data_IF_703778406699
#
_entry.id   IF_703778406699
#
_cell.length_a   1.000
_cell.length_b   1.000
_cell.length_c   1.000
_cell.angle_alpha   90.00
_cell.angle_beta   90.00
_cell.angle_gamma   90.00
#
_symmetry.space_group_name_H-M   'P 1'
#
loop_
_entity.id
_entity.type
_entity.pdbx_description
1 polymer ?
#
# COMPACT_ATOMS: atom_id res chain seq x y z
N UNK A 1 1.16 -4.80 -4.43
CA UNK A 1 0.10 -5.30 -2.89
C UNK A 1 -0.48 -5.94 -4.58
N UNK A 2 -0.23 -7.51 -4.29
CA UNK A 2 -0.69 -8.81 -4.28
C UNK A 2 -2.20 -8.89 -4.55
N UNK A 3 -3.01 -9.67 -5.19
CA UNK A 3 -4.14 -9.86 -4.97
C UNK A 3 -4.90 -10.20 -4.09
N UNK A 4 -4.10 -11.42 -3.69
CA UNK A 4 -3.99 -11.68 -1.83
C UNK A 4 -3.51 -11.18 -1.16
N UNK A 5 -2.62 -10.22 -1.09
CA UNK A 5 -2.42 -9.13 0.35
C UNK A 5 -3.71 -8.00 -0.05
N UNK A 6 -4.61 -7.82 -1.02
CA UNK A 6 -5.71 -6.91 -1.16
C UNK A 6 -7.03 -8.15 -0.17
N UNK A 7 -7.54 -9.32 -0.22
CA UNK A 7 -8.39 -10.05 -0.17
C UNK A 7 -7.91 -10.58 1.61
N UNK A 8 -6.59 -10.14 1.51
CA UNK A 8 -6.48 -9.88 3.45
C UNK A 8 -6.71 -9.18 4.30
N UNK A 9 -6.51 -8.03 3.73
CA UNK A 9 -6.86 -6.90 4.46
C UNK A 9 -8.05 -6.19 3.79
N UNK A 10 -8.83 -6.97 3.30
CA UNK A 10 -10.35 -6.23 2.74
C UNK A 10 -10.86 -7.03 3.86
N UNK A 11 -11.05 -8.45 4.59
CA UNK A 11 -11.80 -8.90 5.70
C UNK A 11 -12.42 -7.79 6.63
N UNK A 12 -13.68 -6.89 5.95
CA UNK A 12 -14.74 -6.18 6.59
C UNK A 12 -15.55 -7.46 6.81
N UNK A 13 -16.25 -7.14 7.77
CA UNK A 13 -17.54 -7.75 8.42
C UNK A 13 -18.69 -7.25 7.54
N UNK A 14 -19.78 -7.74 6.85
CA UNK A 14 -20.48 -7.82 6.27
C UNK A 14 -22.03 -7.89 6.95
N UNK A 15 -22.07 -9.07 7.76
CA UNK A 15 -23.27 -9.68 8.12
C UNK A 15 -22.95 -9.16 10.01
N UNK A 16 -23.47 -8.98 10.88
CA UNK A 16 -24.04 -8.78 12.09
C UNK A 16 -23.64 -10.15 12.71
N UNK A 17 -22.99 -10.54 13.59
CA UNK A 17 -22.95 -11.84 14.39
C UNK A 17 -24.41 -12.20 15.16
N UNK A 18 -24.86 -11.10 15.49
CA UNK A 18 -26.08 -11.24 16.51
C UNK A 18 -27.19 -11.32 15.69
N UNK A 19 -27.41 -10.74 14.78
CA UNK A 19 -29.02 -11.03 14.13
C UNK A 19 -28.50 -11.22 12.82
N UNK A 20 -27.43 -11.41 12.11
CA UNK A 20 -27.20 -11.65 10.63
C UNK A 20 -27.90 -10.18 9.74
N UNK A 21 -28.08 -8.97 10.36
CA UNK A 21 -28.61 -7.69 9.73
C UNK A 21 -27.00 -7.35 9.00
N UNK A 22 -27.37 -6.20 8.21
CA UNK A 22 -26.07 -5.61 7.45
C UNK A 22 -25.44 -4.69 8.14
N UNK A 23 -24.24 -4.74 7.76
CA UNK A 23 -22.97 -3.41 8.77
C UNK A 23 -22.97 -2.92 8.02
N UNK A 24 -22.85 -1.51 8.56
CA UNK A 24 -22.19 -0.18 7.48
C UNK A 24 -21.32 0.11 8.39
N UNK A 25 -20.17 0.67 7.50
CA UNK A 25 -18.64 1.01 7.81
C UNK A 25 -19.14 2.87 8.44
N UNK A 26 -18.96 2.94 9.38
CA UNK A 26 -18.54 4.32 10.67
C UNK A 26 -17.26 4.96 10.77
N UNK A 27 -16.49 4.17 11.13
CA UNK A 27 -14.83 4.92 11.41
C UNK A 27 -14.07 3.91 11.67
N UNK A 28 -12.79 4.26 11.12
CA UNK A 28 -11.73 3.67 11.07
C UNK A 28 -12.02 2.16 11.82
N UNK A 29 -12.33 1.44 10.90
CA UNK A 29 -12.44 0.10 11.06
C UNK A 29 -13.75 -0.33 11.79
N UNK A 30 -14.51 0.29 12.32
CA UNK A 30 -15.85 0.02 13.08
C UNK A 30 -17.22 0.46 12.00
N UNK A 31 -17.86 -1.03 12.28
CA UNK A 31 -18.72 -1.16 11.98
C UNK A 31 -20.45 -1.08 12.38
N UNK A 32 -21.42 -0.94 12.09
CA UNK A 32 -23.00 -0.99 13.20
C UNK A 32 -23.80 -1.66 11.86
N UNK A 33 -24.57 -2.51 13.12
CA UNK A 33 -25.78 -3.10 12.59
C UNK A 33 -26.98 -2.07 12.55
N UNK A 34 -27.58 -1.97 11.52
CA UNK A 34 -29.08 -1.07 10.87
C UNK A 34 -30.10 -1.83 12.09
N UNK A 35 -30.11 -2.94 12.19
CA UNK A 35 -31.33 -3.84 12.89
C UNK A 35 -31.14 -4.00 14.04
N UNK A 36 -30.07 -4.18 14.69
CA UNK A 36 -29.76 -4.37 16.40
C UNK A 36 -28.79 -3.36 16.99
N UNK A 37 -28.19 -2.40 16.19
CA UNK A 37 -27.16 -1.50 16.86
C UNK A 37 -26.18 -1.93 17.39
N UNK A 38 -25.85 -3.66 17.15
CA UNK A 38 -24.31 -3.99 17.71
C UNK A 38 -23.22 -3.18 16.61
N UNK A 39 -22.49 -3.44 17.10
CA UNK A 39 -20.92 -2.81 16.30
C UNK A 39 -19.56 -3.91 16.36
N UNK A 40 -19.63 -4.03 15.23
CA UNK A 40 -17.98 -5.06 14.98
C UNK A 40 -17.09 -4.43 14.69
N UNK A 41 -15.88 -4.98 14.72
CA UNK A 41 -14.82 -4.01 13.75
C UNK A 41 -13.75 -5.25 13.27
N UNK A 42 -13.35 -4.75 11.96
CA UNK A 42 -12.49 -5.64 10.94
C UNK A 42 -10.80 -5.42 12.01
N UNK A 43 -10.17 -6.13 10.56
CA UNK A 43 -8.77 -6.10 11.63
C UNK A 43 -8.14 -4.96 12.34
N UNK A 44 -8.13 -4.19 11.25
CA UNK A 44 -7.85 -2.63 11.11
C UNK A 44 -8.58 -1.95 12.86
N UNK A 45 -9.70 -1.83 12.81
CA UNK A 45 -9.93 -1.65 14.02
C UNK A 45 -9.91 -2.43 15.20
N UNK A 46 -9.74 -3.40 15.31
CA UNK A 46 -9.18 -4.27 16.47
C UNK A 46 -8.01 -4.00 16.93
N UNK A 47 -6.88 -3.80 15.78
CA UNK A 47 -5.67 -3.29 16.14
C UNK A 47 -5.98 -2.01 17.07
N UNK A 48 -6.57 -0.79 16.25
CA UNK A 48 -6.94 0.49 16.56
C UNK A 48 -7.46 0.85 17.89
N UNK A 49 -8.40 0.01 18.24
CA UNK A 49 -8.92 0.08 19.46
C UNK A 49 -8.16 -0.41 20.35
N UNK A 50 -6.93 -1.54 20.50
CA UNK A 50 -6.39 -2.19 21.09
C UNK A 50 -4.84 -0.92 21.67
N UNK A 51 -4.69 -0.42 20.95
CA UNK A 51 -3.15 0.65 20.39
C UNK A 51 -3.92 1.86 21.18
N UNK A 52 -5.31 2.09 21.21
CA UNK A 52 -6.18 3.38 22.19
C UNK A 52 -6.08 3.03 23.46
N UNK A 53 -6.39 1.72 23.81
CA UNK A 53 -6.54 1.48 25.07
C UNK A 53 -5.31 1.34 25.98
N UNK A 54 -4.05 0.37 25.20
CA UNK A 54 -2.94 -0.07 25.92
C UNK A 54 -1.47 0.64 25.43
N UNK A 55 -1.82 1.95 24.21
CA UNK A 55 -0.62 2.58 23.87
C UNK A 55 0.41 1.99 22.91
N UNK A 56 1.65 2.00 22.19
CA UNK A 56 2.23 1.76 21.52
C UNK A 56 2.79 0.34 21.82
N UNK A 57 2.44 -1.02 21.42
CA UNK A 57 2.69 -1.82 21.51
C UNK A 57 3.40 -3.04 20.65
N UNK A 58 4.16 -3.62 20.86
CA UNK A 58 4.90 -4.93 19.73
C UNK A 58 3.80 -5.98 19.27
N UNK A 59 3.88 -5.75 18.08
CA UNK A 59 3.23 -6.66 17.33
C UNK A 59 2.60 -7.83 17.65
N UNK A 60 3.21 -8.58 18.37
CA UNK A 60 3.38 -9.69 19.11
C UNK A 60 1.92 -9.95 19.84
N UNK A 61 2.69 -8.72 20.74
CA UNK A 61 1.22 -8.76 21.69
C UNK A 61 0.04 -8.46 21.25
N UNK A 62 -0.07 -7.55 20.42
CA UNK A 62 -1.26 -6.96 19.58
C UNK A 62 -1.73 -7.90 19.24
N UNK A 63 -1.50 -9.23 18.45
CA UNK A 63 -1.69 -10.39 17.70
C UNK A 63 -2.45 -11.60 18.90
N UNK A 64 -1.66 -11.46 19.81
CA UNK A 64 -2.07 -12.07 20.97
C UNK A 64 -3.21 -11.83 21.41
N UNK A 65 -3.49 -10.66 22.02
CA UNK A 65 -4.94 -9.68 22.73
C UNK A 65 -5.74 -9.90 21.74
N UNK A 66 -5.66 -9.34 20.47
CA UNK A 66 -6.51 -9.10 19.23
C UNK A 66 -7.43 -10.02 18.86
N UNK A 67 -6.88 -11.25 18.71
CA UNK A 67 -6.63 -12.26 17.70
C UNK A 67 -6.31 -12.43 16.13
N UNK A 68 -5.80 -10.71 15.95
CA UNK A 68 -5.05 -10.65 14.66
C UNK A 68 -4.40 -11.11 14.05
N UNK A 69 -4.07 -11.85 13.32
CA UNK A 69 -2.51 -12.66 12.78
C UNK A 69 -1.16 -11.64 12.59
N UNK A 70 -0.20 -11.73 13.04
CA UNK A 70 0.97 -10.89 12.62
C UNK A 70 1.42 -10.43 10.99
N UNK A 71 0.83 -11.38 10.29
CA UNK A 71 1.21 -10.98 9.13
C UNK A 71 0.20 -10.19 8.21
N UNK A 72 -0.49 -10.02 9.40
CA UNK A 72 -1.75 -8.90 8.84
C UNK A 72 -1.01 -7.69 9.57
N UNK A 73 -0.88 -7.43 10.33
CA UNK A 73 0.02 -6.07 11.14
C UNK A 73 1.21 -5.52 10.85
N UNK A 74 1.94 -6.52 10.79
CA UNK A 74 3.44 -6.53 9.51
C UNK A 74 2.88 -6.32 8.22
N UNK A 75 1.65 -6.10 7.39
CA UNK A 75 0.99 -5.51 6.34
C UNK A 75 0.49 -4.16 6.46
N UNK A 76 -0.14 -4.24 7.65
CA UNK A 76 -0.28 -2.78 7.86
C UNK A 76 0.58 -1.93 8.23
N UNK A 77 1.74 -2.34 8.76
CA UNK A 77 3.14 -1.34 8.74
C UNK A 77 3.35 -1.01 7.41
N UNK A 78 3.55 -2.29 6.57
CA UNK A 78 4.42 -1.97 5.38
C UNK A 78 3.45 -1.37 4.26
N UNK A 79 2.22 -1.16 4.51
CA UNK A 79 1.33 -0.04 3.79
C UNK A 79 1.14 1.38 4.44
N UNK A 80 1.94 1.37 5.59
CA UNK A 80 1.50 2.93 5.98
C UNK A 80 0.23 2.92 6.62
N UNK A 81 -0.74 2.06 6.96
CA UNK A 81 -1.43 2.00 7.59
C UNK A 81 -1.74 2.03 9.35
N UNK A 82 -0.58 1.41 9.58
CA UNK A 82 0.22 1.07 11.04
C UNK A 82 1.75 2.63 10.50
N UNK A 83 2.00 2.91 12.06
CA UNK A 83 3.59 3.19 12.34
C UNK A 83 4.30 2.77 13.93
N UNK A 84 5.47 2.49 13.59
CA UNK A 84 5.82 2.37 14.76
C UNK A 84 6.65 3.42 15.42
N UNK A 85 6.42 4.10 16.59
CA UNK A 85 7.13 5.11 17.47
C UNK A 85 8.40 5.53 17.31
N UNK A 86 8.91 6.41 17.28
CA UNK A 86 10.44 6.66 17.47
C UNK A 86 11.15 6.26 18.78
N UNK A 87 12.47 5.88 18.57
CA UNK A 87 12.80 5.43 20.04
C UNK A 87 12.48 3.84 20.57
N UNK A 88 11.82 3.14 19.36
CA UNK A 88 10.99 2.14 19.27
C UNK A 88 12.77 1.33 19.65
N UNK A 89 12.53 -0.27 20.51
CA UNK A 89 13.82 -1.18 20.14
C UNK A 89 13.17 -1.83 18.83
N UNK A 90 11.86 -1.84 18.28
CA UNK A 90 12.08 -2.97 17.26
C UNK A 90 11.33 -1.92 16.38
N UNK A 91 12.24 -2.07 14.47
CA UNK A 91 11.55 -1.77 13.58
C UNK A 91 11.26 -2.65 12.48
N UNK A 92 10.46 -2.58 11.35
CA UNK A 92 10.41 -3.44 10.29
C UNK A 92 11.66 -3.04 9.50
N UNK A 93 11.65 -3.60 8.20
CA UNK A 93 13.10 -3.62 7.65
C UNK A 93 12.79 -3.08 6.07
N UNK A 94 13.71 -2.29 5.19
CA UNK A 94 13.35 -2.13 4.37
C UNK A 94 13.29 -3.35 3.29
N UNK A 95 12.82 -3.85 2.54
CA UNK A 95 12.60 -5.22 1.73
C UNK A 95 13.73 -5.14 0.74
N UNK A 96 14.34 -4.23 0.24
CA UNK A 96 15.60 -3.86 -0.58
C UNK A 96 16.91 -3.55 0.12
N UNK A 97 17.25 -3.02 1.11
CA UNK A 97 18.68 -2.45 1.65
C UNK A 97 18.02 -2.77 3.07
N UNK A 98 17.04 -3.18 3.86
CA UNK A 98 17.38 -4.21 4.92
C UNK A 98 17.58 -2.85 6.19
N UNK A 99 17.41 -1.37 6.00
CA UNK A 99 17.50 -0.64 7.35
C UNK A 99 16.22 -0.49 7.44
N UNK A 100 16.25 -0.03 8.78
CA UNK A 100 15.18 0.19 9.72
C UNK A 100 14.05 1.12 9.15
N UNK A 101 12.97 0.48 9.24
CA UNK A 101 11.39 1.85 8.97
C UNK A 101 10.16 1.36 10.12
N UNK A 102 10.03 2.65 10.45
CA UNK A 102 8.73 2.49 11.29
C UNK A 102 7.51 2.49 10.20
N UNK A 103 7.72 2.13 8.90
CA UNK A 103 6.62 2.17 8.06
C UNK A 103 6.81 2.34 6.88
N UNK A 104 6.44 1.46 5.86
CA UNK A 104 6.84 1.37 4.51
C UNK A 104 7.41 0.36 4.35
N UNK A 105 7.05 -0.63 2.99
CA UNK A 105 8.46 -1.66 2.55
C UNK A 105 9.12 -0.66 1.85
N UNK A 106 9.52 0.50 1.53
CA UNK A 106 10.64 0.52 0.66
C UNK A 106 11.54 2.30 1.60
N UNK A 107 12.65 2.17 2.17
CA UNK A 107 12.65 3.33 2.41
C UNK A 107 12.99 4.12 1.19
N UNK A 108 13.15 5.87 1.53
CA UNK A 108 13.17 6.64 0.64
C UNK A 108 14.05 6.66 -0.52
N UNK A 109 15.50 6.17 0.24
CA UNK A 109 16.87 6.16 -0.88
C UNK A 109 16.15 4.89 -1.73
N UNK A 110 15.65 4.36 -1.42
CA UNK A 110 15.61 2.70 -1.96
C UNK A 110 14.26 2.97 -3.47
N UNK A 111 13.07 3.78 -2.54
CA UNK A 111 11.91 4.19 -3.43
C UNK A 111 12.65 5.39 -4.38
N UNK A 112 13.42 5.88 -4.42
CA UNK A 112 13.52 7.26 -5.20
C UNK A 112 14.76 6.23 -6.27
N UNK A 113 15.56 5.34 -6.17
CA UNK A 113 15.88 4.71 -7.10
C UNK A 113 15.06 3.93 -7.97
N UNK A 114 14.28 3.46 -7.28
CA UNK A 114 13.16 2.67 -8.46
C UNK A 114 12.59 2.80 -8.88
N UNK A 115 11.91 4.00 -8.91
CA UNK A 115 11.33 5.25 -9.39
C UNK A 115 12.28 5.88 -10.82
N UNK A 116 13.24 5.92 -10.40
CA UNK A 116 13.92 6.36 -11.40
C UNK A 116 14.34 5.67 -12.15
N UNK A 117 14.63 4.45 -12.46
CA UNK A 117 14.76 3.28 -13.05
C UNK A 117 13.53 3.13 -13.73
N UNK A 118 12.37 3.45 -13.49
CA UNK A 118 11.03 3.32 -14.02
C UNK A 118 10.78 4.26 -15.09
N UNK A 119 11.33 5.58 -14.63
CA UNK A 119 10.99 6.86 -15.19
C UNK A 119 12.31 7.08 -16.93
N UNK A 120 13.42 6.27 -16.30
CA UNK A 120 14.20 5.45 -17.25
C UNK A 120 13.95 5.18 -18.61
N UNK A 121 12.90 3.70 -18.15
CA UNK A 121 12.32 3.05 -19.25
C UNK A 121 11.51 3.83 -20.27
N UNK A 122 10.13 4.60 -19.41
CA UNK A 122 9.45 4.84 -20.02
C UNK A 122 9.86 6.14 -21.02
N UNK A 123 10.58 7.05 -20.73
CA UNK A 123 11.20 7.99 -21.10
C UNK A 123 11.65 7.44 -22.58
N UNK A 124 12.57 6.03 -22.97
CA UNK A 124 12.73 5.29 -23.85
C UNK A 124 11.81 5.11 -24.38
N UNK A 125 10.81 5.00 -24.53
CA UNK A 125 9.58 4.66 -25.32
C UNK A 125 8.69 6.16 -25.78
N UNK A 126 9.23 6.82 -25.64
CA UNK A 126 8.40 8.11 -25.31
C UNK A 126 8.44 8.68 -27.00
N UNK A 127 7.27 8.65 -27.52
CA UNK A 127 7.16 9.48 -29.03
C UNK A 127 7.20 10.65 -28.98
N UNK A 128 7.66 11.39 -30.17
CA UNK A 128 7.24 12.78 -30.29
C UNK A 128 5.61 12.78 -30.28
N UNK A 129 4.99 14.01 -29.39
CA UNK A 129 3.49 14.65 -30.04
C UNK A 129 3.74 15.45 -31.15
N UNK A 130 2.81 15.20 -32.53
CA UNK A 130 2.96 15.77 -33.43
C UNK A 130 2.31 17.59 -32.97
N UNK A 131 2.79 18.46 -33.53
CA UNK A 131 2.73 19.90 -33.26
C UNK A 131 1.77 20.18 -34.69
N UNK A 132 0.44 20.64 -33.94
CA UNK A 132 -0.40 20.90 -35.03
C UNK A 132 -1.93 19.88 -35.02
N UNK A 133 -3.16 20.56 -35.95
CA UNK A 133 -4.22 19.71 -36.30
C UNK A 133 -3.60 18.63 -37.56
N UNK A 134 -3.75 17.48 -37.18
CA UNK A 134 -3.74 15.85 -38.40
C UNK A 134 -4.85 16.28 -39.17
N UNK A 135 -4.14 16.57 -40.42
CA UNK A 135 -4.95 16.93 -41.94
C UNK A 135 -4.60 15.87 -42.33
N UNK A 136 -5.85 14.96 -42.94
CA UNK A 136 -5.50 13.74 -43.32
C UNK A 136 -4.76 13.74 -44.83
N UNK A 137 -3.56 13.71 -44.98
CA UNK A 137 -2.86 13.29 -46.42
C UNK A 137 -2.38 12.05 -46.25
N UNK A 138 -2.25 11.52 -47.66
CA UNK A 138 -1.56 9.95 -47.47
C UNK A 138 0.15 10.67 -47.08
N UNK A 139 0.53 10.21 -46.05
CA UNK A 139 1.80 10.48 -45.63
C UNK A 139 2.52 8.76 -45.67
N UNK A 140 3.51 8.91 -46.19
CA UNK A 140 4.11 7.64 -45.49
C UNK A 140 4.67 7.01 -44.64
N UNK A 141 5.02 5.99 -44.08
CA UNK A 141 5.86 5.61 -42.67
C UNK A 141 7.26 5.81 -43.19
N UNK A 142 7.94 6.57 -42.20
CA UNK A 142 9.66 6.19 -42.43
C UNK A 142 10.47 5.52 -41.43
N UNK A 143 11.36 5.03 -41.81
CA UNK A 143 12.24 4.38 -40.29
C UNK A 143 13.15 5.39 -39.37
N UNK A 144 13.12 5.10 -37.93
CA UNK A 144 13.84 6.13 -37.12
C UNK A 144 15.41 5.63 -36.89
N UNK A 145 16.63 5.94 -38.14
CA UNK A 145 17.68 5.99 -37.98
C UNK A 145 18.13 6.41 -36.58
N UNK A 146 18.61 5.75 -36.19
CA UNK A 146 19.31 5.11 -34.73
C UNK A 146 20.38 5.24 -34.44
N UNK A 147 21.20 6.60 -35.04
CA UNK A 147 22.98 6.77 -35.46
C UNK A 147 23.01 8.00 -34.45
N UNK A 148 23.61 7.20 -33.08
CA UNK A 148 24.16 7.94 -32.26
C UNK A 148 24.64 7.80 -31.15
N UNK A 149 25.80 7.03 -30.48
CA UNK A 149 26.81 6.95 -29.37
C UNK A 149 28.07 6.00 -30.12
N UNK A 150 28.68 6.49 -30.30
CA UNK A 150 30.13 6.64 -30.73
C UNK A 150 30.79 7.33 -30.06
N UNK A 151 31.47 7.10 -28.93
CA UNK A 151 32.68 7.85 -28.92
C UNK A 151 33.01 9.36 -28.44
N UNK A 152 33.19 9.60 -27.12
CA UNK A 152 34.55 11.14 -27.19
C UNK A 152 34.61 10.57 -25.70
N UNK A 153 36.38 10.13 -25.62
CA UNK A 153 37.25 9.95 -25.28
C UNK A 153 37.53 11.18 -24.00
#
# INVERSE_FOLDING_TARGET
MTDLEKRIMDRRPIFCKECGGKLFYQAGGSYKCEDCGAEEYDDFGKIKMYLEAHGPSPATFISEDTGVPLEIINLFLKNGRLEIPEGSKFYIKCERCGCALRFGRYCPSCTKELVGQLHGAMFEQMGEKPKGDVEKKKEKMHFLDNAGKKGRK
#
